data_IF_839371140866
#
_entry.id   IF_839371140866
#
_cell.length_a   1.000
_cell.length_b   1.000
_cell.length_c   1.000
_cell.angle_alpha   90.00
_cell.angle_beta   90.00
_cell.angle_gamma   90.00
#
_symmetry.space_group_name_H-M   'P 1'
#
loop_
_entity.id
_entity.type
_entity.pdbx_description
1 polymer ?
#
# COMPACT_ATOMS: atom_id res chain seq x y z
N UNK A 1 23.27 27.16 0.69
CA UNK A 1 23.36 25.23 -0.14
C UNK A 1 22.25 25.06 0.28
N UNK A 2 21.35 24.78 -0.75
CA UNK A 2 20.03 24.32 -1.02
C UNK A 2 19.82 23.43 -0.19
N UNK A 3 18.94 23.13 0.53
CA UNK A 3 17.95 21.95 1.31
C UNK A 3 16.94 21.71 -0.18
N UNK A 4 17.69 20.44 -0.51
CA UNK A 4 16.68 20.18 -1.27
C UNK A 4 15.66 19.21 -1.00
N UNK A 5 14.51 19.64 -1.68
CA UNK A 5 12.96 18.96 -1.41
C UNK A 5 12.72 17.97 -0.64
N UNK A 6 12.77 17.93 0.53
CA UNK A 6 11.86 17.00 0.91
C UNK A 6 10.33 17.23 0.71
N UNK A 7 10.13 16.48 -0.69
CA UNK A 7 8.98 16.18 -1.43
C UNK A 7 8.67 15.29 -1.05
N UNK A 8 7.70 14.54 -0.16
CA UNK A 8 7.54 13.46 -0.51
C UNK A 8 7.74 12.74 -1.36
N UNK A 9 8.92 11.47 -0.93
CA UNK A 9 9.31 10.38 -2.17
C UNK A 9 8.06 9.63 -1.89
N UNK A 10 6.90 10.02 -2.11
CA UNK A 10 5.65 8.61 -2.16
C UNK A 10 6.08 7.12 -3.17
N UNK A 11 6.18 6.85 -2.40
CA UNK A 11 7.00 5.47 -3.02
C UNK A 11 5.85 4.48 -4.10
N UNK A 12 5.94 5.03 -5.30
CA UNK A 12 4.93 4.98 -6.48
C UNK A 12 4.87 3.07 -6.46
N UNK A 13 4.04 2.36 -6.70
CA UNK A 13 3.98 0.78 -7.21
C UNK A 13 4.90 0.61 -8.50
N UNK A 14 4.51 1.94 -9.64
CA UNK A 14 5.25 2.21 -10.67
C UNK A 14 6.89 2.46 -10.39
N UNK A 15 7.34 1.97 -9.51
CA UNK A 15 8.98 2.06 -9.07
C UNK A 15 9.74 0.86 -9.02
N UNK A 16 8.88 -0.02 -8.93
CA UNK A 16 9.47 -1.34 -9.01
C UNK A 16 9.77 -1.81 -10.08
N UNK A 17 11.00 -1.89 -10.80
CA UNK A 17 11.80 -2.31 -12.29
C UNK A 17 11.51 -4.37 -12.03
N UNK A 18 10.47 -4.96 -12.44
CA UNK A 18 10.30 -6.24 -12.69
C UNK A 18 10.99 -6.62 -14.19
N UNK A 19 11.48 -8.21 -13.93
CA UNK A 19 11.85 -8.47 -15.15
C UNK A 19 10.84 -9.72 -15.45
N UNK A 20 9.77 -8.79 -16.75
CA UNK A 20 8.42 -9.34 -17.16
C UNK A 20 9.29 -9.97 -18.32
N UNK A 21 9.89 -10.94 -18.60
CA UNK A 21 10.39 -11.33 -19.73
C UNK A 21 9.51 -12.77 -19.83
N UNK A 22 9.59 -13.05 -18.70
CA UNK A 22 8.51 -14.66 -18.67
C UNK A 22 7.31 -14.48 -18.56
N UNK A 23 6.87 -13.31 -18.70
CA UNK A 23 4.83 -13.35 -18.47
C UNK A 23 4.38 -12.86 -19.85
N UNK A 24 3.18 -13.81 -19.89
CA UNK A 24 2.65 -13.86 -21.11
C UNK A 24 1.15 -13.61 -20.36
N UNK A 25 0.26 -13.54 -21.78
CA UNK A 25 -1.04 -13.03 -21.55
C UNK A 25 -2.16 -13.70 -20.72
N UNK A 26 -3.02 -13.86 -19.92
CA UNK A 26 -3.48 -14.74 -19.50
C UNK A 26 -4.68 -15.13 -20.87
N UNK A 27 -4.93 -17.02 -20.26
CA UNK A 27 -5.42 -17.75 -21.41
C UNK A 27 -6.62 -17.84 -21.15
N UNK A 28 -8.06 -17.79 -21.65
CA UNK A 28 -9.50 -17.41 -21.45
C UNK A 28 -10.45 -18.85 -21.80
N UNK A 29 -9.44 -19.95 -22.41
CA UNK A 29 -10.08 -20.88 -22.74
C UNK A 29 -11.36 -21.86 -21.47
N UNK A 30 -12.46 -22.81 -22.08
CA UNK A 30 -12.74 -23.66 -20.81
C UNK A 30 -12.62 -25.13 -21.34
N UNK A 31 -11.56 -25.86 -20.08
CA UNK A 31 -11.30 -27.06 -19.90
C UNK A 31 -12.50 -28.08 -19.95
N UNK A 32 -13.01 -28.82 -19.93
CA UNK A 32 -13.26 -30.03 -19.78
C UNK A 32 -12.71 -30.91 -18.79
N UNK A 33 -13.38 -31.00 -17.46
CA UNK A 33 -12.99 -31.01 -16.03
C UNK A 33 -13.80 -32.54 -15.51
N UNK A 34 -14.10 -33.03 -16.44
CA UNK A 34 -14.98 -34.10 -15.86
C UNK A 34 -16.03 -34.09 -15.14
N UNK A 35 -17.14 -34.71 -14.94
CA UNK A 35 -17.91 -34.88 -13.65
C UNK A 35 -17.70 -35.46 -12.73
N UNK A 36 -17.38 -35.03 -10.96
CA UNK A 36 -17.09 -36.16 -9.95
C UNK A 36 -17.71 -36.62 -10.07
N UNK A 37 -19.40 -36.48 -10.12
CA UNK A 37 -20.08 -37.77 -9.28
C UNK A 37 -20.12 -39.04 -10.35
N UNK A 38 -19.42 -39.18 -11.18
CA UNK A 38 -19.00 -40.00 -12.35
C UNK A 38 -18.50 -41.35 -11.21
N UNK A 39 -19.20 -43.00 -11.32
CA UNK A 39 -18.49 -43.92 -10.31
C UNK A 39 -17.31 -44.62 -11.92
N UNK A 40 -16.24 -44.75 -10.96
CA UNK A 40 -15.14 -44.89 -11.94
C UNK A 40 -15.16 -46.77 -11.83
N UNK A 41 -15.30 -47.28 -13.31
CA UNK A 41 -15.09 -48.79 -13.08
C UNK A 41 -13.32 -49.28 -13.18
N UNK A 42 -13.05 -50.21 -13.07
CA UNK A 42 -11.82 -50.91 -13.19
C UNK A 42 -11.48 -50.28 -14.58
N UNK A 43 -12.13 -50.86 -15.46
CA UNK A 43 -11.98 -50.66 -16.76
C UNK A 43 -11.70 -49.25 -16.99
N UNK A 44 -12.51 -48.42 -16.89
CA UNK A 44 -12.13 -46.79 -17.09
C UNK A 44 -10.91 -46.46 -16.31
N UNK A 45 -10.05 -47.11 -14.89
CA UNK A 45 -9.53 -46.84 -14.43
C UNK A 45 -8.55 -46.76 -15.38
N UNK A 46 -8.20 -48.36 -15.93
CA UNK A 46 -7.27 -48.63 -16.44
C UNK A 46 -7.27 -48.34 -17.66
N UNK A 47 -8.04 -47.99 -18.63
CA UNK A 47 -8.39 -47.10 -19.23
C UNK A 47 -7.47 -45.86 -19.51
N UNK A 48 -7.91 -44.54 -18.27
CA UNK A 48 -7.52 -43.28 -18.10
C UNK A 48 -5.88 -43.61 -17.83
N UNK A 49 -5.49 -44.71 -17.48
CA UNK A 49 -3.87 -44.90 -17.02
C UNK A 49 -3.02 -44.99 -18.31
N UNK A 50 -3.82 -45.91 -19.56
CA UNK A 50 -3.03 -45.80 -20.73
C UNK A 50 -3.16 -44.94 -21.50
N UNK A 51 -4.26 -44.01 -21.25
CA UNK A 51 -4.16 -42.28 -22.00
C UNK A 51 -3.22 -41.17 -21.31
N UNK A 52 -2.85 -41.12 -19.75
CA UNK A 52 -2.33 -40.96 -19.35
C UNK A 52 -0.26 -41.69 -19.65
N UNK A 53 -0.33 -42.53 -19.84
CA UNK A 53 0.59 -42.86 -20.69
C UNK A 53 1.07 -42.44 -22.12
N UNK A 54 0.37 -42.39 -23.02
CA UNK A 54 -0.03 -41.72 -24.23
C UNK A 54 0.62 -40.15 -23.97
N UNK A 55 -0.50 -39.72 -23.52
CA UNK A 55 0.09 -38.25 -23.03
C UNK A 55 1.55 -37.97 -22.28
N UNK A 56 2.21 -39.20 -21.46
CA UNK A 56 3.44 -38.81 -20.61
C UNK A 56 4.10 -38.83 -22.45
N UNK A 57 4.00 -39.31 -23.12
CA UNK A 57 4.87 -39.76 -24.30
C UNK A 57 4.81 -38.85 -25.27
N UNK A 58 3.42 -38.38 -25.70
CA UNK A 58 3.51 -37.22 -26.39
C UNK A 58 4.16 -36.26 -25.72
N UNK A 59 4.40 -35.57 -24.35
CA UNK A 59 4.75 -34.32 -23.92
C UNK A 59 6.85 -34.70 -24.35
N UNK A 60 6.95 -35.67 -24.11
CA UNK A 60 8.46 -36.00 -24.25
C UNK A 60 8.53 -35.71 -25.64
N UNK A 61 7.61 -36.04 -26.94
CA UNK A 61 8.28 -35.68 -28.26
C UNK A 61 7.41 -34.44 -28.65
N UNK A 62 6.87 -33.48 -27.81
CA UNK A 62 6.65 -32.14 -27.76
C UNK A 62 5.21 -32.17 -28.79
N UNK A 63 4.77 -33.04 -28.72
CA UNK A 63 3.44 -32.82 -29.44
C UNK A 63 1.87 -32.74 -28.23
N UNK A 64 2.64 -31.01 -27.45
CA UNK A 64 1.37 -30.91 -26.23
C UNK A 64 -0.02 -30.79 -26.87
N UNK A 65 -0.48 -30.67 -27.85
CA UNK A 65 -2.15 -30.44 -28.48
C UNK A 65 -2.39 -31.74 -27.95
N UNK A 66 -1.79 -33.01 -28.38
CA UNK A 66 -2.09 -34.33 -28.57
C UNK A 66 -2.06 -34.67 -27.23
N UNK A 67 -1.08 -34.58 -26.44
CA UNK A 67 -0.80 -35.12 -24.97
C UNK A 67 -2.00 -34.02 -23.90
N UNK A 68 -2.45 -33.21 -24.16
CA UNK A 68 -3.66 -31.93 -23.45
C UNK A 68 -5.24 -32.50 -24.14
N UNK A 69 -5.07 -33.34 -25.09
CA UNK A 69 -6.31 -34.26 -25.55
C UNK A 69 -6.10 -35.43 -24.89
N UNK A 70 -5.12 -36.35 -24.95
CA UNK A 70 -5.06 -37.61 -24.23
C UNK A 70 -5.70 -37.09 -22.88
N UNK A 71 -4.92 -36.75 -22.55
CA UNK A 71 -5.49 -36.36 -21.03
C UNK A 71 -6.50 -35.62 -20.54
N UNK A 72 -7.15 -34.82 -21.67
CA UNK A 72 -8.75 -34.55 -20.99
C UNK A 72 -9.86 -36.05 -21.55
N UNK A 73 -9.49 -36.70 -22.34
CA UNK A 73 -10.28 -37.93 -22.54
C UNK A 73 -9.88 -39.00 -21.07
N UNK A 74 -8.75 -38.79 -20.53
CA UNK A 74 -8.03 -39.80 -19.29
C UNK A 74 -9.10 -39.14 -18.20
N UNK A 75 -9.68 -37.80 -18.10
CA UNK A 75 -10.12 -37.06 -17.02
C UNK A 75 -11.17 -37.13 -16.71
N UNK A 76 -12.07 -37.97 -18.34
CA UNK A 76 -13.66 -38.18 -18.49
C UNK A 76 -13.70 -39.21 -17.87
N UNK A 77 -12.75 -40.33 -18.36
CA UNK A 77 -12.82 -41.50 -17.75
C UNK A 77 -13.11 -41.65 -16.01
N UNK A 78 -11.52 -40.94 -15.77
CA UNK A 78 -11.25 -40.87 -14.04
C UNK A 78 -11.05 -39.94 -13.60
N UNK A 79 -12.27 -38.83 -13.27
CA UNK A 79 -12.17 -37.53 -12.96
C UNK A 79 -11.89 -37.50 -11.71
N UNK A 80 -11.32 -38.53 -10.79
CA UNK A 80 -11.26 -38.25 -8.86
C UNK A 80 -9.51 -38.99 -9.22
N UNK A 81 -8.77 -38.78 -10.04
CA UNK A 81 -7.45 -38.93 -10.30
C UNK A 81 -6.41 -37.81 -9.96
N UNK A 82 -5.92 -37.23 -8.70
CA UNK A 82 -4.96 -35.95 -8.90
C UNK A 82 -3.96 -35.95 -9.57
N UNK A 83 -3.26 -37.04 -10.13
CA UNK A 83 -2.08 -37.23 -11.39
C UNK A 83 -2.95 -36.50 -12.60
N UNK A 84 -4.04 -36.90 -12.62
CA UNK A 84 -4.34 -36.67 -14.41
C UNK A 84 -4.61 -34.67 -14.68
N UNK A 85 -5.38 -34.73 -13.75
CA UNK A 85 -4.77 -32.79 -13.13
C UNK A 85 -3.56 -32.36 -13.27
N UNK A 86 -2.98 -32.89 -12.48
CA UNK A 86 -1.48 -32.41 -11.78
C UNK A 86 -0.79 -32.43 -13.23
N UNK A 87 -1.05 -33.82 -14.09
CA UNK A 87 -0.06 -33.92 -15.50
C UNK A 87 -0.52 -32.90 -16.76
N UNK A 88 -2.11 -32.69 -16.86
CA UNK A 88 -2.66 -31.65 -17.59
C UNK A 88 -2.46 -29.80 -17.50
N UNK A 89 -2.26 -30.08 -15.93
CA UNK A 89 -1.60 -28.58 -15.96
C UNK A 89 -0.41 -28.57 -16.29
N UNK A 90 0.80 -29.50 -16.13
CA UNK A 90 2.41 -29.11 -16.44
C UNK A 90 1.75 -29.26 -18.28
N UNK A 91 1.34 -29.96 -18.53
CA UNK A 91 1.28 -29.61 -19.89
C UNK A 91 0.65 -28.29 -20.76
N UNK A 92 -0.28 -27.61 -20.07
CA UNK A 92 -0.69 -26.00 -20.15
C UNK A 92 0.14 -25.70 -19.63
N UNK A 93 1.07 -25.33 -19.03
CA UNK A 93 2.62 -24.57 -18.90
C UNK A 93 3.38 -24.72 -19.95
N UNK A 94 3.55 -25.69 -20.45
CA UNK A 94 4.28 -26.28 -21.79
C UNK A 94 3.61 -25.48 -23.13
N UNK A 95 2.54 -25.24 -22.71
CA UNK A 95 1.58 -24.72 -23.76
C UNK A 95 1.23 -23.15 -23.78
N UNK A 96 1.99 -22.59 -21.93
CA UNK A 96 2.08 -21.19 -21.64
C UNK A 96 0.44 -20.73 -21.91
N UNK A 97 -0.25 -21.46 -21.02
CA UNK A 97 -1.72 -21.82 -20.78
C UNK A 97 -2.03 -21.72 -19.33
N UNK A 98 -1.39 -20.35 -19.01
CA UNK A 98 -1.11 -20.08 -17.25
C UNK A 98 -2.54 -20.55 -16.35
N UNK A 99 -3.81 -19.66 -16.84
CA UNK A 99 -5.14 -19.81 -16.36
C UNK A 99 -5.31 -21.35 -15.93
N UNK A 100 -5.97 -22.05 -17.10
CA UNK A 100 -5.90 -23.51 -17.22
C UNK A 100 -4.64 -24.46 -16.46
N UNK A 101 -3.15 -24.12 -16.87
CA UNK A 101 -2.80 -24.71 -15.45
C UNK A 101 -3.02 -24.06 -14.17
N UNK A 102 -3.11 -23.08 -14.03
CA UNK A 102 -3.51 -22.91 -12.28
C UNK A 102 -5.06 -24.03 -12.04
N UNK A 103 -6.13 -24.13 -12.80
CA UNK A 103 -7.50 -24.13 -12.41
C UNK A 103 -7.34 -26.18 -12.21
N UNK A 104 -6.22 -26.61 -13.25
CA UNK A 104 -6.13 -28.03 -12.86
C UNK A 104 -5.11 -28.51 -11.71
N UNK A 105 -4.21 -27.46 -11.23
CA UNK A 105 -3.33 -27.80 -10.05
C UNK A 105 -4.12 -27.59 -9.08
N UNK A 106 -4.87 -26.37 -9.02
CA UNK A 106 -6.10 -26.52 -7.60
C UNK A 106 -6.91 -27.70 -7.52
N UNK A 107 -7.54 -28.11 -8.48
CA UNK A 107 -8.43 -29.49 -8.63
C UNK A 107 -7.43 -30.42 -8.22
N UNK A 108 -6.18 -30.70 -8.55
CA UNK A 108 -4.74 -31.58 -7.97
C UNK A 108 -4.95 -31.31 -6.46
N UNK A 109 -4.14 -30.33 -6.18
CA UNK A 109 -4.03 -30.35 -4.94
C UNK A 109 -4.88 -30.09 -3.44
N UNK A 110 -6.34 -29.78 -4.19
CA UNK A 110 -7.59 -30.20 -3.61
C UNK A 110 -7.69 -31.86 -3.09
N UNK A 111 -7.53 -32.59 -4.38
CA UNK A 111 -7.89 -34.14 -3.79
C UNK A 111 -6.39 -34.46 -3.32
N UNK A 112 -5.22 -33.95 -3.56
CA UNK A 112 -3.98 -34.47 -2.80
C UNK A 112 -3.02 -33.08 -2.74
N UNK A 113 -3.41 -32.55 -1.36
CA UNK A 113 -2.46 -31.33 -0.79
C UNK A 113 -0.83 -31.72 -0.64
N UNK A 114 -0.50 -33.13 -0.72
CA UNK A 114 0.89 -33.41 -0.82
C UNK A 114 1.88 -33.63 -2.64
N UNK A 115 0.99 -33.20 -3.47
CA UNK A 115 1.63 -33.65 -4.39
C UNK A 115 2.41 -32.46 -5.00
N UNK A 116 3.47 -32.64 -4.78
CA UNK A 116 4.72 -32.02 -5.38
C UNK A 116 3.98 -31.20 -6.83
N UNK A 117 3.83 -32.10 -7.68
CA UNK A 117 3.72 -31.73 -9.39
C UNK A 117 2.76 -30.54 -9.42
N UNK A 118 1.53 -30.65 -8.76
CA UNK A 118 0.79 -29.90 -8.38
C UNK A 118 1.18 -28.34 -8.08
N UNK A 119 1.92 -28.19 -6.84
CA UNK A 119 2.62 -26.70 -6.34
C UNK A 119 3.68 -26.56 -7.97
N UNK A 120 3.98 -27.22 -8.49
CA UNK A 120 5.14 -27.35 -9.73
C UNK A 120 4.64 -26.53 -11.05
N UNK A 121 3.56 -26.73 -11.35
CA UNK A 121 2.79 -26.91 -12.61
C UNK A 121 2.08 -25.01 -11.77
N UNK A 122 1.52 -25.50 -10.54
CA UNK A 122 0.43 -23.96 -10.73
C UNK A 122 2.01 -22.57 -10.11
N UNK A 123 2.71 -22.73 -9.73
CA UNK A 123 3.90 -22.04 -9.41
C UNK A 123 4.53 -21.95 -10.64
N UNK A 124 4.78 -22.50 -11.48
CA UNK A 124 5.47 -22.58 -13.14
C UNK A 124 4.23 -21.05 -13.46
N UNK A 125 3.21 -21.33 -13.44
CA UNK A 125 1.33 -20.82 -14.36
C UNK A 125 1.61 -19.45 -13.61
N UNK A 126 1.74 -19.09 -12.48
CA UNK A 126 1.90 -18.13 -11.63
C UNK A 126 2.84 -17.01 -11.63
N UNK A 127 3.97 -17.26 -11.90
CA UNK A 127 5.28 -16.85 -12.51
C UNK A 127 5.01 -15.97 -14.18
N UNK A 128 4.57 -17.14 -15.15
CA UNK A 128 3.99 -16.67 -16.33
C UNK A 128 3.24 -15.79 -16.03
N UNK A 129 2.25 -15.21 -14.82
CA UNK A 129 0.77 -14.12 -14.72
C UNK A 129 1.90 -13.41 -14.21
N UNK A 130 3.26 -13.20 -13.58
CA UNK A 130 3.48 -12.10 -13.16
C UNK A 130 3.24 -12.28 -11.61
N UNK A 131 2.76 -13.13 -11.18
CA UNK A 131 2.38 -13.34 -9.37
C UNK A 131 3.63 -14.08 -8.84
N UNK A 132 4.61 -12.74 -8.76
CA UNK A 132 5.81 -13.53 -8.27
C UNK A 132 6.09 -13.77 -7.49
N UNK A 133 5.36 -13.44 -5.88
CA UNK A 133 5.36 -14.23 -4.49
C UNK A 133 4.57 -15.26 -4.49
N UNK A 134 3.63 -15.27 -5.24
CA UNK A 134 2.88 -16.23 -5.14
C UNK A 134 3.40 -18.12 -5.62
N UNK A 135 3.79 -17.47 -6.88
CA UNK A 135 4.68 -18.51 -7.64
C UNK A 135 6.24 -18.37 -6.35
N UNK A 136 6.51 -18.08 -6.22
CA UNK A 136 8.32 -18.42 -5.07
C UNK A 136 7.60 -19.42 -4.27
N UNK A 137 6.45 -18.63 -3.71
CA UNK A 137 5.74 -19.42 -2.66
C UNK A 137 5.54 -21.22 -2.80
N UNK A 138 4.65 -21.31 -3.95
CA UNK A 138 4.43 -22.88 -4.50
C UNK A 138 5.55 -23.17 -5.10
N UNK A 139 6.39 -23.03 -5.53
CA UNK A 139 7.89 -23.36 -6.09
C UNK A 139 8.53 -24.17 -4.99
N UNK A 140 8.99 -23.17 -3.90
CA UNK A 140 9.40 -23.35 -2.51
C UNK A 140 8.77 -24.91 -1.73
N UNK A 141 7.35 -24.52 -1.93
CA UNK A 141 6.44 -25.99 -1.38
C UNK A 141 6.63 -27.36 -2.34
N UNK A 142 6.99 -27.11 -3.51
CA UNK A 142 7.22 -28.05 -4.65
C UNK A 142 8.28 -28.59 -4.42
N UNK A 143 9.50 -27.79 -4.00
CA UNK A 143 11.02 -28.08 -3.95
C UNK A 143 10.93 -28.87 -2.51
N UNK A 144 10.48 -28.50 -1.60
CA UNK A 144 9.85 -29.27 -0.18
C UNK A 144 9.38 -31.07 -0.07
N UNK A 145 8.37 -31.14 -0.82
CA UNK A 145 8.02 -32.38 -1.41
C UNK A 145 8.29 -33.12 -2.45
N UNK A 146 9.08 -32.54 -2.77
CA UNK A 146 9.89 -33.31 -4.02
C UNK A 146 11.06 -32.79 -3.85
N UNK A 147 12.57 -33.12 -4.63
CA UNK A 147 13.37 -31.98 -5.25
C UNK A 147 13.38 -32.19 -6.73
N UNK A 148 13.37 -30.89 -7.60
CA UNK A 148 13.21 -31.13 -9.02
C UNK A 148 13.94 -30.06 -9.25
N UNK A 149 15.19 -30.11 -10.24
CA UNK A 149 16.06 -29.43 -10.89
C UNK A 149 15.36 -28.43 -11.61
N UNK A 150 14.48 -28.11 -12.59
CA UNK A 150 14.05 -27.56 -13.67
C UNK A 150 12.98 -26.23 -12.52
N UNK A 151 12.20 -26.47 -11.16
CA UNK A 151 11.49 -26.08 -10.17
C UNK A 151 12.72 -25.03 -9.77
N UNK A 152 13.81 -25.54 -9.15
CA UNK A 152 14.77 -25.06 -8.34
C UNK A 152 15.38 -23.79 -9.78
N UNK A 153 15.72 -24.20 -10.44
CA UNK A 153 15.99 -23.71 -11.70
C UNK A 153 14.95 -22.33 -12.17
N UNK A 154 13.77 -22.74 -11.85
CA UNK A 154 12.34 -21.72 -12.02
C UNK A 154 12.23 -20.92 -10.50
N UNK A 155 12.51 -21.07 -9.38
CA UNK A 155 12.32 -20.50 -8.65
C UNK A 155 13.41 -19.13 -8.65
N UNK A 156 14.36 -20.19 -8.62
CA UNK A 156 15.98 -18.65 -8.80
C UNK A 156 15.59 -17.61 -10.02
N UNK A 157 14.51 -17.67 -11.17
CA UNK A 157 14.02 -16.41 -11.53
C UNK A 157 12.93 -15.91 -11.35
N UNK A 158 12.18 -16.78 -10.31
CA UNK A 158 10.82 -15.72 -9.44
C UNK A 158 11.48 -15.36 -8.21
N UNK A 159 12.37 -15.68 -7.54
CA UNK A 159 12.65 -14.84 -6.34
C UNK A 159 13.40 -13.57 -6.31
N UNK A 160 13.78 -13.04 -7.66
CA UNK A 160 14.66 -11.54 -7.45
C UNK A 160 12.89 -10.74 -7.61
N UNK A 161 11.86 -11.09 -8.68
CA UNK A 161 10.74 -10.34 -8.74
C UNK A 161 10.39 -9.97 -7.00
N UNK A 162 10.29 -11.18 -7.21
CA UNK A 162 9.32 -11.49 -5.52
C UNK A 162 9.52 -10.89 -4.36
N UNK A 163 11.16 -10.54 -3.94
CA UNK A 163 11.87 -9.87 -3.19
C UNK A 163 11.39 -8.51 -3.36
N UNK A 164 11.79 -8.13 -4.51
CA UNK A 164 11.76 -6.29 -4.82
C UNK A 164 10.22 -5.92 -4.34
N UNK A 165 9.12 -7.16 -4.65
CA UNK A 165 7.87 -6.57 -4.55
C UNK A 165 7.64 -6.59 -2.69
N UNK A 166 7.95 -7.59 -2.44
CA UNK A 166 8.35 -7.40 -0.80
C UNK A 166 8.53 -6.24 -0.10
N UNK A 167 10.33 -6.28 -0.22
CA UNK A 167 10.96 -5.24 0.00
C UNK A 167 10.52 -3.85 -0.38
N UNK A 168 9.91 -3.55 -1.57
CA UNK A 168 8.89 -2.44 -1.49
C UNK A 168 8.12 -2.00 -0.65
N UNK A 169 6.93 -3.34 -0.46
CA UNK A 169 5.60 -3.24 0.37
C UNK A 169 6.25 -3.27 1.74
N UNK A 170 7.22 -3.26 2.36
CA UNK A 170 7.79 -2.97 3.78
C UNK A 170 8.47 -1.94 4.05
N UNK A 171 9.15 -0.96 3.17
CA UNK A 171 9.27 0.49 2.90
C UNK A 171 8.66 1.12 2.71
N UNK A 172 7.00 1.00 1.94
CA UNK A 172 5.99 1.90 2.29
C UNK A 172 5.73 1.70 3.52
N UNK A 173 5.42 0.23 4.13
CA UNK A 173 4.68 0.27 5.28
C UNK A 173 5.53 1.05 6.84
N UNK A 174 6.95 1.13 5.91
CA UNK A 174 7.57 1.62 7.51
C UNK A 174 7.53 3.11 6.99
N UNK A 175 7.61 3.67 5.67
CA UNK A 175 7.34 5.00 5.63
C UNK A 175 6.47 6.11 6.23
N UNK A 176 4.75 4.89 6.49
CA UNK A 176 3.94 5.41 6.60
C UNK A 176 3.68 5.33 8.32
N UNK A 177 4.23 4.17 9.00
CA UNK A 177 4.68 4.27 10.18
C UNK A 177 5.77 5.42 10.75
N UNK A 178 6.61 5.71 10.15
CA UNK A 178 7.32 7.05 10.61
C UNK A 178 6.51 8.41 10.10
N UNK A 179 5.76 8.32 9.08
CA UNK A 179 5.04 9.72 8.56
C UNK A 179 3.74 9.92 10.45
N UNK A 180 3.02 8.68 10.03
CA UNK A 180 2.24 8.51 11.24
C UNK A 180 2.49 9.06 13.11
N UNK A 181 3.99 8.41 13.29
CA UNK A 181 4.97 8.80 14.29
C UNK A 181 5.15 10.36 14.12
N UNK A 182 5.35 10.72 13.05
CA UNK A 182 6.06 12.55 13.12
C UNK A 182 4.61 12.90 13.44
N UNK A 183 3.50 12.52 12.96
CA UNK A 183 2.32 13.26 12.60
C UNK A 183 1.40 13.43 14.02
N UNK A 184 1.74 11.92 14.91
CA UNK A 184 1.58 12.37 16.47
C UNK A 184 2.45 12.67 17.16
N UNK A 185 3.63 12.99 17.13
CA UNK A 185 4.70 13.72 17.76
C UNK A 185 3.90 15.11 17.49
N UNK A 186 3.93 15.72 15.82
CA UNK A 186 3.74 16.87 16.16
C UNK A 186 2.52 17.29 16.97
N UNK A 187 1.16 16.13 17.00
CA UNK A 187 0.05 16.70 17.51
C UNK A 187 0.34 17.17 19.12
N UNK A 188 1.28 16.08 19.56
CA UNK A 188 1.41 16.03 21.09
C UNK A 188 1.71 17.11 21.61
N UNK A 189 2.70 18.08 20.91
CA UNK A 189 3.42 19.59 20.67
C UNK A 189 2.42 19.88 20.93
N UNK A 190 0.74 20.37 19.52
CA UNK A 190 0.21 21.03 19.52
C UNK A 190 -0.40 21.91 20.74
N UNK A 191 -1.21 21.08 21.62
CA UNK A 191 -1.75 21.27 22.78
C UNK A 191 -3.10 21.92 22.34
N UNK A 192 -3.87 20.74 21.79
CA UNK A 192 -5.20 21.28 21.27
C UNK A 192 -6.28 21.60 22.09
N UNK A 193 -6.93 22.70 21.61
CA UNK A 193 -8.32 23.16 22.66
C UNK A 193 -7.70 24.31 23.52
N UNK A 194 -5.99 24.65 23.44
CA UNK A 194 -5.69 25.38 24.27
C UNK A 194 -4.62 26.99 23.62
N UNK A 195 -5.12 27.68 24.26
CA UNK A 195 -3.71 29.03 23.75
C UNK A 195 -2.42 29.44 24.45
N UNK A 196 -1.41 28.49 23.39
CA UNK A 196 -0.10 28.90 23.70
C UNK A 196 0.21 29.91 23.70
N UNK A 197 0.74 30.17 24.93
CA UNK A 197 1.93 31.49 25.35
C UNK A 197 3.06 31.25 24.65
N UNK A 198 3.51 32.67 23.99
CA UNK A 198 4.89 32.28 23.41
C UNK A 198 6.38 33.28 24.00
N UNK A 199 6.85 32.80 24.57
CA UNK A 199 7.96 33.34 25.30
C UNK A 199 9.64 33.11 24.59
N UNK A 200 9.87 32.39 23.85
CA UNK A 200 11.11 32.06 23.57
C UNK A 200 10.14 31.94 21.88
N UNK A 201 11.60 32.20 20.75
CA UNK A 201 11.44 31.77 19.21
C UNK A 201 11.74 30.32 18.64
N UNK A 202 12.58 30.02 20.27
CA UNK A 202 12.83 28.38 19.64
C UNK A 202 11.33 27.48 19.87
N UNK A 203 10.66 27.94 21.08
CA UNK A 203 9.29 27.22 21.33
C UNK A 203 8.17 27.49 19.75
N UNK A 204 8.20 28.83 19.60
CA UNK A 204 7.68 29.46 18.47
C UNK A 204 7.67 28.35 17.32
N UNK A 205 9.18 28.66 16.94
CA UNK A 205 9.76 27.29 15.71
C UNK A 205 9.22 25.94 15.63
N UNK A 206 9.35 25.13 16.94
CA UNK A 206 8.93 24.01 17.26
C UNK A 206 7.35 23.77 16.91
N UNK A 207 6.67 24.97 17.17
CA UNK A 207 5.04 24.93 17.58
C UNK A 207 5.03 24.75 16.09
N UNK A 208 4.67 25.87 15.36
CA UNK A 208 4.95 26.29 13.48
C UNK A 208 5.48 25.16 13.06
N UNK A 209 6.35 24.32 13.18
CA UNK A 209 7.07 22.95 12.38
C UNK A 209 6.11 21.82 12.83
N UNK A 210 5.55 21.63 13.95
CA UNK A 210 4.36 20.80 13.96
C UNK A 210 3.35 20.98 13.33
N UNK A 211 2.60 22.42 13.25
CA UNK A 211 1.64 22.99 12.57
C UNK A 211 1.95 22.80 11.35
N UNK A 212 2.84 22.70 10.60
CA UNK A 212 3.04 22.11 9.25
C UNK A 212 3.28 20.96 9.07
N UNK A 213 4.05 20.14 9.64
CA UNK A 213 3.72 18.45 9.65
C UNK A 213 2.68 17.89 9.47
N UNK A 214 1.48 18.86 10.49
CA UNK A 214 -0.24 18.45 10.86
C UNK A 214 -0.66 18.76 9.90
N UNK A 215 -0.19 19.80 8.51
CA UNK A 215 -1.43 20.74 7.45
C UNK A 215 -2.37 21.62 8.42
N UNK A 216 -2.26 22.31 9.57
CA UNK A 216 -2.48 22.98 10.14
C UNK A 216 -2.74 24.48 10.10
N UNK A 217 -3.97 25.39 10.13
CA UNK A 217 -3.91 26.82 10.50
C UNK A 217 -3.11 27.00 11.95
N UNK A 218 -2.20 27.86 11.84
CA UNK A 218 -1.81 28.29 12.67
C UNK A 218 -2.25 30.19 12.57
N UNK A 219 -2.81 30.38 13.86
CA UNK A 219 -3.36 31.77 14.43
C UNK A 219 -2.25 31.94 15.38
N UNK A 220 -1.59 33.37 15.01
CA UNK A 220 -1.01 34.09 16.22
C UNK A 220 -1.32 35.38 16.89
N UNK A 221 -1.78 35.93 17.65
CA UNK A 221 -2.54 36.89 18.19
C UNK A 221 -1.13 37.53 19.06
N UNK A 222 -1.14 38.81 18.95
CA UNK A 222 0.35 39.69 19.73
C UNK A 222 -0.56 40.89 20.44
N UNK A 223 -0.34 40.22 21.82
CA UNK A 223 -1.11 41.34 22.82
C UNK A 223 -0.30 42.28 23.62
N UNK A 224 -0.49 42.92 24.67
CA UNK A 224 0.05 43.88 25.21
C UNK A 224 -1.24 43.92 26.34
N UNK A 225 -0.52 44.09 28.08
CA UNK A 225 -1.49 44.21 29.10
C UNK A 225 -2.04 45.55 29.06
N UNK A 226 -1.80 46.55 28.67
CA UNK A 226 -1.96 47.88 28.77
C UNK A 226 -3.25 48.39 27.46
N UNK A 227 -3.25 47.31 26.57
CA UNK A 227 -4.45 47.74 25.96
C UNK A 227 -5.72 47.13 25.88
N UNK A 228 -6.85 48.06 26.20
CA UNK A 228 -8.25 47.10 26.55
C UNK A 228 -8.38 46.53 25.27
N UNK A 229 -8.42 46.76 24.31
CA UNK A 229 -8.64 46.22 23.17
C UNK A 229 -8.47 44.59 23.24
N UNK A 230 -6.93 44.15 23.48
CA UNK A 230 -6.52 43.07 23.97
C UNK A 230 -7.00 42.70 25.41
N UNK A 231 -7.19 43.28 26.25
CA UNK A 231 -8.60 42.42 27.32
C UNK A 231 -9.29 41.75 27.03
N UNK A 232 -10.19 42.64 26.14
CA UNK A 232 -11.31 42.09 25.73
C UNK A 232 -11.59 40.72 25.00
N UNK A 233 -10.37 40.76 23.74
CA UNK A 233 -10.23 39.82 22.97
C UNK A 233 -9.40 38.70 23.62
N UNK A 234 -8.69 38.96 24.55
CA UNK A 234 -8.00 37.49 25.17
C UNK A 234 -9.04 36.55 25.62
N UNK A 235 -10.41 36.43 25.96
CA UNK A 235 -11.27 35.56 26.70
C UNK A 235 -11.99 34.94 25.06
N UNK A 236 -12.17 35.72 24.46
CA UNK A 236 -12.43 35.50 23.09
C UNK A 236 -11.91 35.07 22.10
N UNK A 237 -10.68 34.56 22.01
CA UNK A 237 -9.69 34.26 21.84
C UNK A 237 -9.17 32.62 22.06
N UNK A 238 -9.21 32.68 23.96
CA UNK A 238 -9.24 31.22 24.59
C UNK A 238 -10.21 30.53 23.98
N UNK A 239 -12.07 31.27 23.96
CA UNK A 239 -13.35 30.17 23.46
C UNK A 239 -13.02 29.91 22.26
N UNK A 240 -12.27 30.08 21.16
CA UNK A 240 -12.04 29.85 19.75
C UNK A 240 -11.03 28.91 19.73
N UNK A 241 -9.82 29.01 20.95
CA UNK A 241 -9.22 28.02 20.95
C UNK A 241 -10.03 26.48 21.02
N UNK A 242 -11.04 27.20 21.93
CA UNK A 242 -11.80 25.54 22.49
C UNK A 242 -12.64 24.65 21.27
N UNK A 243 -13.35 25.91 20.74
CA UNK A 243 -14.26 25.32 19.39
C UNK A 243 -14.00 24.99 18.93
N UNK A 244 -11.77 25.37 17.74
CA UNK A 244 -11.65 24.94 16.89
C UNK A 244 -9.99 24.59 17.00
N UNK A 245 -10.47 22.75 17.86
CA UNK A 245 -9.26 22.18 18.31
C UNK A 245 -7.78 21.62 17.40
N UNK A 246 -8.47 21.90 15.96
CA UNK A 246 -7.81 21.70 14.55
C UNK A 246 -6.87 22.87 14.26
N UNK A 247 -6.94 24.23 14.98
CA UNK A 247 -6.47 25.20 14.25
C UNK A 247 -4.83 25.20 15.96
N UNK A 248 -4.31 25.86 15.34
CA UNK A 248 -3.13 26.17 16.58
C UNK A 248 -3.48 27.51 16.82
N UNK A 249 -3.42 27.76 18.00
CA UNK A 249 -3.65 29.35 18.74
C UNK A 249 -2.34 29.64 19.71
N UNK A 250 -1.56 30.67 19.09
CA UNK A 250 -0.34 31.23 19.74
C UNK A 250 -1.00 32.37 20.55
N UNK A 251 -0.33 33.00 21.77
CA UNK A 251 -0.16 34.03 21.65
C UNK A 251 1.07 34.90 21.86
N UNK A 252 1.70 36.11 21.91
CA UNK A 252 2.92 36.65 21.92
C UNK A 252 2.51 38.34 22.53
N UNK A 253 2.96 37.96 23.68
CA UNK A 253 2.28 39.61 24.76
C UNK A 253 4.32 40.24 24.16
N UNK A 254 3.80 41.66 23.64
CA UNK A 254 4.79 42.32 23.24
C UNK A 254 5.47 43.17 24.44
N UNK A 255 5.30 43.11 25.27
CA UNK A 255 5.39 43.74 26.42
C UNK A 255 6.76 42.68 27.20
N UNK A 256 6.22 41.61 26.74
CA UNK A 256 7.85 40.66 27.48
C UNK A 256 8.74 40.50 26.19
N UNK A 257 9.71 40.41 26.75
CA UNK A 257 11.05 40.36 25.64
C UNK A 257 11.27 38.82 25.39
N UNK A 258 11.37 38.48 23.86
CA UNK A 258 10.85 37.27 23.04
C UNK A 258 12.41 36.87 22.49
N UNK A 259 13.58 36.48 23.11
CA UNK A 259 14.56 35.99 22.10
C UNK A 259 14.41 35.16 20.99
N UNK A 260 15.47 35.50 20.27
CA UNK A 260 15.01 34.70 18.52
C UNK A 260 13.99 35.11 17.84
N UNK A 261 13.19 36.26 18.32
CA UNK A 261 11.96 36.41 17.51
C UNK A 261 12.36 36.43 15.66
N UNK A 262 11.36 35.60 15.11
CA UNK A 262 11.53 36.30 13.81
C UNK A 262 10.78 37.66 13.41
N UNK A 263 11.94 38.36 12.60
CA UNK A 263 11.44 39.64 12.25
C UNK A 263 9.77 40.01 11.76
N UNK A 264 9.09 40.21 12.68
CA UNK A 264 7.54 40.17 12.69
C UNK A 264 7.54 41.85 12.87
N UNK A 265 7.43 42.73 12.38
CA UNK A 265 6.91 44.04 12.47
C UNK A 265 5.60 43.98 12.55
N UNK A 266 4.91 45.02 13.83
CA UNK A 266 3.61 44.78 14.55
C UNK A 266 3.23 46.54 14.63
N UNK A 267 2.64 46.82 13.61
CA UNK A 267 2.09 48.39 13.34
C UNK A 267 1.28 48.61 14.06
N UNK A 268 0.38 47.68 15.15
CA UNK A 268 -0.64 47.99 15.82
C UNK A 268 -0.80 46.76 16.80
N UNK A 269 -1.88 46.77 17.94
CA UNK A 269 -1.76 46.17 19.20
C UNK A 269 -3.49 46.27 19.11
N UNK A 270 -4.22 45.16 19.04
CA UNK A 270 -3.98 43.74 18.75
C UNK A 270 -3.90 43.57 17.50
N UNK A 271 -3.24 42.49 16.70
CA UNK A 271 -2.69 42.27 15.56
C UNK A 271 -2.75 40.46 15.50
N UNK A 272 -3.51 40.00 14.41
CA UNK A 272 -3.58 38.81 14.06
C UNK A 272 -2.77 38.45 13.18
N UNK A 273 -1.81 37.24 12.87
CA UNK A 273 -1.41 36.96 11.84
C UNK A 273 -1.76 35.09 11.62
N UNK A 274 -2.17 35.06 10.34
CA UNK A 274 -2.60 33.79 9.79
C UNK A 274 -1.48 33.09 9.27
N UNK A 275 -1.14 31.91 9.30
CA UNK A 275 -0.21 31.28 8.36
C UNK A 275 -0.81 29.92 8.57
N UNK A 276 -0.80 29.56 7.23
CA UNK A 276 -0.77 28.48 6.59
C UNK A 276 0.63 27.75 5.79
N UNK A 277 1.07 27.00 5.74
CA UNK A 277 2.17 25.66 5.73
C UNK A 277 3.66 26.84 6.01
N UNK A 278 3.51 27.29 7.36
CA UNK A 278 4.24 28.48 7.80
C UNK A 278 4.62 29.60 6.87
N UNK A 279 4.17 29.50 6.54
CA UNK A 279 3.99 30.92 5.70
C UNK A 279 2.66 31.61 6.20
N UNK A 280 3.30 33.17 6.37
CA UNK A 280 1.99 34.59 6.80
C UNK A 280 1.45 34.35 5.62
N UNK A 281 0.08 33.76 5.21
CA UNK A 281 -0.86 34.15 4.60
C UNK A 281 -1.95 36.01 4.67
N UNK A 282 -2.30 36.21 5.94
CA UNK A 282 -2.92 36.95 6.40
C UNK A 282 -3.02 37.98 7.27
N UNK A 283 -2.70 39.05 6.96
CA UNK A 283 -2.54 39.82 8.69
C UNK A 283 -3.83 40.59 8.65
N UNK A 284 -4.16 40.94 10.09
CA UNK A 284 -5.14 41.79 10.29
C UNK A 284 -5.37 42.19 11.88
N UNK A 285 -6.15 43.82 11.89
CA UNK A 285 -6.48 44.17 13.37
C UNK A 285 -7.94 43.44 13.22
N UNK A 286 -7.77 42.93 14.09
CA UNK A 286 -9.54 42.29 14.50
C UNK A 286 -9.54 43.10 15.98
N UNK A 287 -10.66 43.82 16.12
CA UNK A 287 -11.44 44.39 17.62
C UNK A 287 -12.34 43.49 18.07
N UNK A 288 -13.08 42.69 17.39
CA UNK A 288 -13.89 42.28 17.97
C UNK A 288 -14.82 40.47 17.39
N UNK A 289 -15.52 39.74 18.25
CA UNK A 289 -15.73 38.19 18.09
C UNK A 289 -15.64 38.05 16.55
N UNK A 290 -16.75 38.93 16.05
CA UNK A 290 -17.30 38.56 14.74
C UNK A 290 -16.29 38.73 13.41
N UNK A 291 -15.64 39.85 13.98
CA UNK A 291 -14.32 39.85 12.50
C UNK A 291 -13.28 38.69 13.15
N UNK A 292 -13.11 38.22 13.87
CA UNK A 292 -12.27 36.93 14.23
C UNK A 292 -12.77 35.37 13.61
N UNK A 293 -14.22 35.17 13.84
CA UNK A 293 -14.94 34.36 13.89
C UNK A 293 -15.50 33.90 11.96
N UNK A 294 -15.38 35.04 11.00
CA UNK A 294 -14.84 35.44 9.70
C UNK A 294 -13.90 34.67 9.01
N UNK A 295 -12.89 35.25 9.54
CA UNK A 295 -11.97 35.08 9.21
C UNK A 295 -11.46 33.38 9.24
N UNK A 296 -11.80 33.02 10.64
CA UNK A 296 -11.08 31.79 10.52
C UNK A 296 -11.84 30.66 9.86
N UNK A 297 -13.31 31.53 9.69
CA UNK A 297 -14.17 30.64 8.66
C UNK A 297 -13.71 30.76 7.31
N UNK A 298 -13.55 31.42 6.88
CA UNK A 298 -13.12 31.72 5.81
C UNK A 298 -11.76 30.75 5.30
N UNK A 299 -10.77 30.72 5.91
CA UNK A 299 -9.78 29.61 6.09
C UNK A 299 -10.42 28.09 6.51
N UNK A 300 -10.63 27.76 7.07
CA UNK A 300 -11.68 26.29 7.46
C UNK A 300 -12.47 25.73 6.45
N UNK A 301 -13.36 26.90 5.85
CA UNK A 301 -14.51 26.41 5.25
C UNK A 301 -14.12 26.52 3.39
N UNK A 302 -13.13 27.38 2.96
CA UNK A 302 -12.24 27.13 1.75
C UNK A 302 -11.22 25.76 1.57
N UNK A 303 -11.64 24.55 1.95
CA UNK A 303 -10.97 23.84 1.71
C UNK A 303 -11.68 22.94 0.81
N UNK A 304 -12.30 23.21 0.52
CA UNK A 304 -13.17 22.17 -0.43
C UNK A 304 -13.46 23.27 -1.93
N UNK A 305 -12.64 23.92 -2.72
CA UNK A 305 -12.72 24.08 -4.29
C UNK A 305 -11.43 23.69 -4.90
#
# INVERSE_FOLDING_TARGET
MSRENISDEIILESDIELDESYVVAPDNDFEEMGYPTVEVSEENQEAAEVLKSYALNAICEGQLVEAKDHLTEAIMLNPKSALLFASRATCYVKLKKPNAAIRDADVALQMNPELARGYKARGMAMAMLGLWEEAATNLNVALKLDFDEETYMMLKKVEPNANKIKDHRQRKLELERQNSEKIAQALSVLHDGEVVEINDGKVLRTKMSAAHTTSRLTITYFTAPWSELCRNMDPIYKTFAREYPNIVFLTIDISKRMNGAPKWKTAYIPNFYFLKKSKVVERAKLTNKYELEMKILHYVGGLSR
#
